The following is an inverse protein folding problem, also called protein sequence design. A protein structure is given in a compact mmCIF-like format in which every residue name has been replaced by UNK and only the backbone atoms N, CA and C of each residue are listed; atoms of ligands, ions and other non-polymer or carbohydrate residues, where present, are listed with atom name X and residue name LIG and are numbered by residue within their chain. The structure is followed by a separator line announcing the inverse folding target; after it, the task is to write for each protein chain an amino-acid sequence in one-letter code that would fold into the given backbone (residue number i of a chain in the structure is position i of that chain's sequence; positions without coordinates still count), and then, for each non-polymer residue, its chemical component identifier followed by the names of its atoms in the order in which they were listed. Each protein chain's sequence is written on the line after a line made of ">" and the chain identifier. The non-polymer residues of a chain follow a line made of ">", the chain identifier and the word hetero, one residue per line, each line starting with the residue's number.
data_IF_593801512526
#
_entry.id   IF_593801512526
#
_cell.length_a   1.000
_cell.length_b   1.000
_cell.length_c   1.000
_cell.angle_alpha   90.00
_cell.angle_beta   90.00
_cell.angle_gamma   90.00
#
_symmetry.space_group_name_H-M   'P 1'
#
loop_
_entity.id
_entity.type
_entity.pdbx_description
1 polymer ?
#
# COMPACT_ATOMS: atom_id res chain seq x y z
N UNK A 1 -20.01 -57.23 -13.22
CA UNK A 1 -18.49 -57.56 -12.98
C UNK A 1 -18.14 -56.92 -11.47
N UNK A 2 -18.25 -57.26 -10.18
CA UNK A 2 -17.65 -57.72 -9.44
C UNK A 2 -16.59 -58.15 -8.99
N UNK A 3 -15.79 -58.19 -7.85
CA UNK A 3 -14.77 -58.87 -6.55
C UNK A 3 -13.15 -57.74 -7.37
N UNK A 4 -12.80 -57.01 -6.53
CA UNK A 4 -12.77 -57.52 -4.77
C UNK A 4 -11.47 -56.96 -3.89
N UNK A 5 -12.01 -57.00 -2.64
CA UNK A 5 -10.88 -56.23 -1.46
C UNK A 5 -9.83 -57.12 -1.48
N UNK A 6 -8.62 -56.46 -1.14
CA UNK A 6 -7.50 -57.64 -0.60
C UNK A 6 -6.94 -56.48 0.52
N UNK A 7 -6.92 -56.53 1.36
CA UNK A 7 -6.05 -56.22 2.64
C UNK A 7 -4.79 -57.25 2.79
N UNK A 8 -3.46 -56.48 2.48
CA UNK A 8 -2.58 -57.24 3.83
C UNK A 8 -1.17 -56.37 4.12
N UNK A 9 -1.31 -56.79 5.61
CA UNK A 9 -0.32 -56.07 6.57
C UNK A 9 1.30 -56.76 6.55
N UNK A 10 2.56 -56.30 7.06
CA UNK A 10 3.36 -56.77 7.55
C UNK A 10 4.21 -55.92 7.95
N UNK A 11 5.16 -56.01 9.49
CA UNK A 11 4.91 -56.67 10.38
C UNK A 11 6.12 -56.75 11.02
N UNK A 12 6.53 -55.91 11.89
CA UNK A 12 7.64 -56.11 12.63
C UNK A 12 9.09 -55.40 12.16
N UNK A 13 9.54 -55.62 13.10
CA UNK A 13 10.26 -55.84 14.45
C UNK A 13 11.63 -54.78 14.48
N UNK A 14 11.89 -54.35 15.82
CA UNK A 14 12.79 -55.02 17.27
C UNK A 14 14.40 -54.15 16.97
N UNK A 15 14.36 -53.63 17.75
CA UNK A 15 15.35 -53.57 18.80
C UNK A 15 16.54 -51.66 19.16
N UNK A 16 16.33 -51.26 19.91
CA UNK A 16 16.98 -51.48 21.62
C UNK A 16 17.99 -51.03 22.02
N UNK A 17 17.98 -50.74 23.39
CA UNK A 17 19.18 -50.50 24.21
C UNK A 17 19.58 -48.90 24.31
N UNK A 18 19.42 -48.13 25.22
CA UNK A 18 19.72 -48.08 26.67
C UNK A 18 21.07 -47.72 27.18
N UNK A 19 21.02 -46.81 28.34
CA UNK A 19 21.97 -46.37 29.16
C UNK A 19 22.18 -45.05 29.07
N UNK A 20 21.34 -44.15 30.22
CA UNK A 20 22.26 -44.14 31.31
C UNK A 20 23.20 -43.06 31.49
N UNK A 21 23.40 -42.40 32.44
CA UNK A 21 22.68 -41.83 34.07
C UNK A 21 23.52 -40.45 35.09
N UNK A 22 22.59 -40.70 35.61
CA UNK A 22 23.77 -39.76 36.87
C UNK A 22 23.52 -37.95 36.45
N UNK A 23 23.48 -36.95 37.65
CA UNK A 23 23.27 -37.28 38.88
C UNK A 23 24.24 -36.16 39.62
N UNK A 24 23.70 -35.38 40.91
CA UNK A 24 24.38 -34.23 41.66
C UNK A 24 23.63 -32.98 41.41
N UNK A 25 23.10 -32.25 41.99
CA UNK A 25 23.80 -32.18 43.80
C UNK A 25 24.80 -31.39 43.71
N UNK A 26 25.20 -30.08 44.19
CA UNK A 26 24.77 -29.76 45.37
C UNK A 26 24.86 -28.09 46.10
N UNK A 27 24.07 -27.42 46.36
CA UNK A 27 24.98 -26.64 47.35
C UNK A 27 25.19 -25.01 46.68
N UNK A 28 24.58 -23.88 47.32
CA UNK A 28 24.62 -22.94 48.54
C UNK A 28 26.37 -22.09 48.33
N UNK A 29 25.96 -21.00 48.98
CA UNK A 29 26.53 -19.47 49.44
C UNK A 29 26.52 -18.68 49.80
N UNK A 30 25.51 -18.45 50.33
CA UNK A 30 25.37 -17.17 51.40
C UNK A 30 26.49 -16.57 52.04
N UNK A 31 27.50 -15.50 51.77
CA UNK A 31 27.60 -14.71 53.06
C UNK A 31 28.16 -13.41 52.84
N UNK A 32 27.44 -12.86 53.76
CA UNK A 32 27.43 -11.41 54.10
C UNK A 32 28.78 -11.20 54.95
N UNK A 33 29.40 -9.60 54.73
CA UNK A 33 29.29 -9.12 55.66
C UNK A 33 30.01 -7.44 56.23
N UNK A 34 29.66 -6.84 56.17
CA UNK A 34 30.73 -5.54 56.82
C UNK A 34 31.59 -4.66 56.23
N UNK A 35 30.79 -3.39 56.27
CA UNK A 35 31.61 -2.00 56.25
C UNK A 35 32.68 -1.57 56.95
N UNK A 36 33.20 -0.96 56.47
CA UNK A 36 33.91 -0.34 56.98
C UNK A 36 33.97 1.57 56.56
N UNK A 37 34.22 2.57 57.31
CA UNK A 37 33.68 3.71 58.02
C UNK A 37 34.99 4.69 57.06
N UNK A 38 35.06 5.66 56.46
CA UNK A 38 36.22 6.26 56.76
C UNK A 38 35.43 8.15 56.16
N UNK A 39 35.65 9.13 56.90
CA UNK A 39 35.52 10.53 56.56
C UNK A 39 36.37 11.48 56.53
N UNK A 40 35.82 12.78 55.77
CA UNK A 40 36.76 13.83 55.05
C UNK A 40 37.48 13.64 53.76
N UNK A 41 37.39 14.83 53.61
CA UNK A 41 37.49 16.17 53.49
C UNK A 41 37.79 17.35 52.25
N UNK A 42 37.03 18.00 52.19
CA UNK A 42 37.34 19.04 51.32
C UNK A 42 38.45 20.06 50.79
N UNK A 43 38.33 20.12 49.14
CA UNK A 43 38.91 21.46 48.92
C UNK A 43 38.89 21.32 47.24
N UNK A 44 37.89 22.17 47.31
CA UNK A 44 38.11 23.17 45.58
C UNK A 44 38.91 24.17 46.13
N UNK A 45 39.53 24.32 44.39
CA UNK A 45 39.20 25.77 43.86
C UNK A 45 38.80 26.08 42.25
N UNK A 46 38.20 26.20 41.87
CA UNK A 46 38.01 26.75 40.11
C UNK A 46 38.71 27.57 39.51
N UNK A 47 38.67 26.96 38.27
CA UNK A 47 38.71 28.04 36.70
C UNK A 47 38.15 27.98 35.93
N UNK A 48 36.56 28.29 35.87
CA UNK A 48 35.93 29.14 34.64
C UNK A 48 36.89 28.82 33.72
N UNK A 49 35.55 28.37 32.25
CA UNK A 49 35.51 29.44 30.80
C UNK A 49 35.14 28.08 29.76
N UNK A 50 34.04 28.74 29.13
CA UNK A 50 33.15 27.86 28.22
C UNK A 50 32.05 27.43 27.64
N UNK A 51 30.90 28.00 28.18
CA UNK A 51 29.64 27.48 28.16
C UNK A 51 29.57 27.58 26.29
N UNK A 52 29.24 26.56 25.68
CA UNK A 52 28.43 26.37 24.56
C UNK A 52 27.27 25.71 24.22
N UNK A 53 26.34 25.60 24.80
CA UNK A 53 25.09 25.08 24.48
C UNK A 53 24.72 25.46 23.17
N UNK A 54 25.35 24.46 22.51
CA UNK A 54 24.62 24.19 20.87
C UNK A 54 23.36 23.71 21.20
N UNK A 55 22.37 24.22 20.77
CA UNK A 55 20.97 24.01 21.52
C UNK A 55 20.26 23.55 19.69
N UNK A 56 21.11 22.40 19.92
CA UNK A 56 20.48 21.36 18.57
C UNK A 56 19.20 21.11 18.56
N UNK A 57 18.25 21.59 17.86
CA UNK A 57 16.65 22.03 16.94
C UNK A 57 16.86 20.70 16.43
N UNK A 58 16.09 19.29 17.16
CA UNK A 58 15.68 18.64 16.35
C UNK A 58 15.36 18.49 14.38
N UNK A 59 16.10 18.42 13.68
CA UNK A 59 16.13 18.03 12.57
C UNK A 59 15.58 16.93 11.83
N UNK A 60 14.70 17.01 10.68
CA UNK A 60 14.62 16.02 10.55
C UNK A 60 15.39 15.37 10.15
N UNK A 61 15.32 13.72 10.64
CA UNK A 61 16.67 12.58 10.24
C UNK A 61 15.75 12.12 8.59
N UNK A 62 14.60 12.63 8.35
CA UNK A 62 14.59 12.18 6.43
C UNK A 62 15.14 13.07 5.72
N UNK A 63 15.88 14.40 6.06
CA UNK A 63 16.34 14.86 4.55
C UNK A 63 17.50 14.65 4.07
N UNK A 64 18.10 13.74 5.02
CA UNK A 64 19.30 13.14 4.75
C UNK A 64 19.13 11.68 4.04
N UNK A 65 18.42 11.29 4.16
CA UNK A 65 18.14 9.73 2.93
C UNK A 65 17.99 9.99 1.74
N UNK A 66 19.52 9.28 0.76
CA UNK A 66 19.93 9.42 0.04
C UNK A 66 20.61 10.52 -0.50
N UNK A 67 21.23 10.68 0.25
CA UNK A 67 22.22 12.11 0.31
C UNK A 67 23.87 11.45 -0.48
N UNK A 68 23.63 10.02 -0.40
CA UNK A 68 25.06 9.32 -1.33
C UNK A 68 25.09 9.04 -2.44
N UNK A 69 23.47 8.57 -2.97
CA UNK A 69 23.08 8.71 -4.49
C UNK A 69 23.26 9.43 -5.36
N UNK A 70 24.35 9.05 -6.12
CA UNK A 70 24.98 9.23 -7.38
C UNK A 70 24.28 9.67 -8.57
N UNK A 71 23.70 10.62 -8.82
CA UNK A 71 22.82 10.37 -10.45
C UNK A 71 23.21 9.99 -11.57
N UNK A 72 22.91 8.51 -12.41
CA UNK A 72 23.45 8.27 -13.22
C UNK A 72 23.67 8.86 -14.54
N UNK A 73 24.43 9.06 -15.34
CA UNK A 73 24.51 9.71 -16.40
C UNK A 73 23.91 9.19 -17.27
N UNK A 74 22.64 9.87 -17.81
CA UNK A 74 22.04 8.77 -19.34
C UNK A 74 22.04 9.13 -20.52
N UNK A 75 22.57 8.14 -21.58
CA UNK A 75 23.27 8.17 -23.09
C UNK A 75 22.29 7.73 -23.38
N UNK A 76 21.18 8.26 -23.62
CA UNK A 76 19.80 7.46 -24.93
C UNK A 76 19.96 6.99 -26.09
N UNK A 77 21.58 7.16 -26.54
CA UNK A 77 21.84 6.74 -27.97
C UNK A 77 22.19 5.05 -27.10
N UNK A 78 23.53 5.47 -26.14
CA UNK A 78 24.10 3.33 -25.51
C UNK A 78 22.37 3.05 -25.06
N UNK A 79 21.38 3.21 -24.33
CA UNK A 79 20.93 2.95 -23.74
C UNK A 79 19.61 1.88 -24.77
N UNK A 80 19.88 0.47 -24.30
CA UNK A 80 19.10 -0.93 -24.72
C UNK A 80 17.55 0.08 -25.01
N UNK A 81 16.86 -0.18 -26.44
CA UNK A 81 15.76 0.21 -26.20
C UNK A 81 14.41 -0.72 -26.06
N UNK A 82 14.06 -0.61 -26.07
CA UNK A 82 12.48 -1.20 -25.61
C UNK A 82 11.11 -0.72 -25.86
N UNK A 83 10.17 -2.04 -26.26
CA UNK A 83 8.91 -1.89 -26.43
C UNK A 83 7.99 -0.99 -25.64
N UNK A 84 7.38 -0.06 -25.82
CA UNK A 84 6.13 0.50 -24.75
C UNK A 84 5.02 0.47 -25.36
N UNK A 85 4.83 0.38 -26.63
CA UNK A 85 3.24 0.92 -27.29
C UNK A 85 2.60 -0.54 -27.42
N UNK A 86 2.19 -1.32 -26.58
CA UNK A 86 1.42 -2.87 -27.09
C UNK A 86 -0.01 -3.22 -27.62
N UNK A 87 -0.71 -1.38 -26.97
CA UNK A 87 -2.34 -1.32 -28.06
C UNK A 87 -2.58 -1.65 -29.26
N UNK A 88 -3.00 -2.71 -29.78
CA UNK A 88 -3.73 -3.35 -31.17
C UNK A 88 -5.16 -3.36 -30.40
N UNK A 89 -5.98 -1.50 -31.06
CA UNK A 89 -7.12 -2.06 -30.83
C UNK A 89 -8.24 -2.88 -31.71
N UNK A 90 -9.36 -3.31 -31.14
CA UNK A 90 -10.01 -4.43 -31.76
C UNK A 90 -10.78 -4.00 -33.02
N UNK A 91 -10.87 -4.34 -34.05
CA UNK A 91 -11.91 -3.98 -35.39
C UNK A 91 -13.05 -3.07 -34.59
N UNK A 92 -13.78 -3.45 -33.65
CA UNK A 92 -15.22 -2.91 -32.80
C UNK A 92 -14.83 -1.59 -32.04
N UNK A 93 -13.36 -1.24 -31.42
CA UNK A 93 -12.92 -0.47 -30.93
C UNK A 93 -12.67 0.67 -32.14
N UNK A 94 -11.74 0.55 -33.18
CA UNK A 94 -11.15 0.82 -33.81
C UNK A 94 -13.12 2.01 -34.97
N UNK A 95 -13.70 0.67 -35.37
CA UNK A 95 -14.97 1.30 -36.16
C UNK A 95 -15.79 2.18 -34.98
N UNK A 96 -15.70 1.78 -33.77
CA UNK A 96 -16.67 2.76 -32.93
C UNK A 96 -16.55 4.37 -33.28
N UNK A 97 -18.20 5.01 -33.45
CA UNK A 97 -17.83 6.37 -34.22
C UNK A 97 -17.14 7.55 -32.98
N UNK A 98 -16.98 8.39 -33.11
CA UNK A 98 -16.78 9.46 -31.91
C UNK A 98 -18.25 9.45 -30.71
N UNK A 99 -19.16 9.71 -31.60
CA UNK A 99 -20.35 10.03 -30.91
C UNK A 99 -20.84 8.49 -29.69
N UNK A 100 -20.78 7.73 -30.17
CA UNK A 100 -20.94 6.64 -29.54
C UNK A 100 -19.66 6.40 -28.29
N UNK A 101 -18.42 7.09 -28.53
CA UNK A 101 -17.31 6.88 -27.66
C UNK A 101 -17.35 8.14 -26.38
N UNK A 102 -18.33 9.33 -26.63
CA UNK A 102 -18.83 10.48 -26.20
C UNK A 102 -20.04 9.67 -25.35
N UNK A 103 -21.13 9.22 -25.95
CA UNK A 103 -21.98 8.59 -25.17
C UNK A 103 -21.38 7.71 -23.98
N UNK A 104 -20.92 6.73 -24.24
CA UNK A 104 -20.09 5.89 -23.50
C UNK A 104 -19.65 6.32 -21.88
N UNK A 105 -18.83 7.39 -22.59
CA UNK A 105 -17.72 8.46 -21.70
C UNK A 105 -18.75 9.08 -20.65
N UNK A 106 -19.68 9.48 -21.44
CA UNK A 106 -20.61 10.35 -20.66
C UNK A 106 -21.57 9.45 -19.55
N UNK A 107 -22.39 8.24 -19.81
CA UNK A 107 -22.90 7.27 -19.08
C UNK A 107 -21.77 6.62 -18.17
N UNK A 108 -20.43 6.50 -18.26
CA UNK A 108 -19.77 6.32 -17.44
C UNK A 108 -18.78 6.91 -16.57
N UNK A 109 -19.24 8.27 -16.81
CA UNK A 109 -18.98 9.24 -16.17
C UNK A 109 -17.08 9.82 -16.16
N UNK A 110 -16.98 9.73 -17.43
CA UNK A 110 -15.62 9.36 -17.74
C UNK A 110 -14.89 11.11 -18.57
N UNK A 111 -13.93 11.81 -17.96
CA UNK A 111 -13.73 12.93 -18.48
C UNK A 111 -12.14 12.89 -19.33
N UNK A 112 -11.92 13.15 -19.72
CA UNK A 112 -10.72 12.27 -20.96
C UNK A 112 -9.57 13.87 -20.90
N UNK A 113 -8.15 14.08 -20.82
CA UNK A 113 -7.74 15.02 -21.23
C UNK A 113 -6.61 14.71 -22.01
N UNK A 114 -5.29 15.30 -22.78
CA UNK A 114 -4.39 14.61 -23.77
C UNK A 114 -5.03 14.97 -25.29
N UNK A 115 -3.91 14.75 -26.28
CA UNK A 115 -4.29 14.61 -27.48
C UNK A 115 -4.40 12.72 -27.68
N UNK A 116 -4.86 12.67 -28.89
CA UNK A 116 -5.18 11.37 -29.18
C UNK A 116 -5.02 10.18 -28.45
N UNK A 117 -5.92 10.66 -27.22
CA UNK A 117 -6.44 9.38 -26.31
C UNK A 117 -7.12 8.21 -26.99
N UNK A 118 -6.85 6.73 -26.61
CA UNK A 118 -7.22 5.81 -26.97
C UNK A 118 -8.62 5.77 -26.74
N UNK A 119 -9.48 4.83 -27.55
CA UNK A 119 -10.99 4.59 -27.24
C UNK A 119 -11.76 3.62 -26.24
N UNK A 120 -11.97 4.26 -25.27
CA UNK A 120 -12.34 2.75 -23.87
C UNK A 120 -12.91 1.73 -24.61
N UNK A 121 -12.33 0.74 -23.62
CA UNK A 121 -13.03 -0.85 -24.04
C UNK A 121 -14.12 -0.75 -23.26
N UNK A 122 -15.13 -1.19 -24.04
CA UNK A 122 -16.30 -1.80 -23.11
C UNK A 122 -16.35 -3.29 -22.57
N UNK A 123 -15.70 -4.28 -22.80
CA UNK A 123 -15.30 -5.58 -22.59
C UNK A 123 -14.08 -5.96 -22.08
N UNK A 124 -14.02 -6.99 -21.41
CA UNK A 124 -12.21 -7.45 -21.85
C UNK A 124 -11.94 -7.78 -22.73
N UNK A 125 -12.69 -8.49 -23.50
CA UNK A 125 -11.86 -8.93 -25.11
C UNK A 125 -11.96 -8.33 -25.80
N UNK A 126 -12.55 -7.00 -25.74
CA UNK A 126 -12.09 -5.99 -26.43
C UNK A 126 -10.23 -4.65 -25.60
N UNK A 127 -10.03 -5.05 -24.44
CA UNK A 127 -8.61 -4.66 -23.96
C UNK A 127 -7.56 -5.47 -24.51
N UNK A 128 -7.17 -5.87 -25.54
CA UNK A 128 -6.42 -6.20 -26.31
C UNK A 128 -5.42 -7.01 -25.29
N UNK A 129 -5.81 -7.58 -24.58
CA UNK A 129 -4.57 -8.60 -23.26
C UNK A 129 -4.28 -9.80 -24.13
N UNK A 130 -2.78 -10.07 -23.90
CA UNK A 130 -2.97 -11.32 -24.52
C UNK A 130 -3.76 -12.34 -23.68
N UNK A 131 -3.81 -13.75 -24.18
CA UNK A 131 -4.27 -15.14 -23.15
C UNK A 131 -4.43 -15.43 -21.86
N UNK A 132 -3.08 -15.39 -21.71
CA UNK A 132 -2.54 -15.24 -20.26
C UNK A 132 -3.17 -14.42 -19.24
N UNK A 133 -2.96 -13.11 -19.70
CA UNK A 133 -3.70 -11.76 -18.69
C UNK A 133 -4.68 -12.37 -18.92
N UNK A 134 -5.82 -12.54 -19.89
CA UNK A 134 -7.29 -12.78 -19.89
C UNK A 134 -7.72 -13.91 -19.15
N UNK A 135 -7.00 -14.90 -19.09
CA UNK A 135 -7.36 -16.35 -18.43
C UNK A 135 -7.49 -15.72 -17.41
N UNK A 136 -6.43 -14.99 -16.37
CA UNK A 136 -6.22 -14.69 -15.00
C UNK A 136 -7.36 -13.53 -14.33
N UNK A 137 -7.55 -12.84 -15.64
CA UNK A 137 -9.08 -11.64 -15.15
C UNK A 137 -10.10 -12.32 -15.35
N UNK A 138 -10.47 -13.65 -16.41
CA UNK A 138 -11.42 -14.04 -16.11
C UNK A 138 -12.05 -15.24 -15.19
N UNK A 139 -10.49 -15.84 -14.25
CA UNK A 139 -11.00 -16.47 -13.20
C UNK A 139 -10.92 -15.52 -12.07
N UNK A 140 -10.82 -14.63 -11.67
CA UNK A 140 -11.05 -13.62 -10.77
C UNK A 140 -12.86 -13.10 -10.85
N UNK A 141 -13.27 -13.58 -12.01
CA UNK A 141 -15.04 -13.81 -12.23
C UNK A 141 -15.61 -12.22 -12.13
N UNK A 142 -15.20 -11.31 -12.83
CA UNK A 142 -15.03 -10.39 -13.02
C UNK A 142 -16.20 -10.13 -14.20
N UNK A 143 -17.08 -9.16 -14.31
CA UNK A 143 -18.27 -9.19 -15.30
C UNK A 143 -17.92 -8.82 -16.53
N UNK A 144 -17.41 -7.25 -15.94
CA UNK A 144 -17.35 -6.09 -16.67
C UNK A 144 -16.14 -5.41 -16.35
N UNK A 145 -14.95 -4.43 -17.61
CA UNK A 145 -14.21 -3.76 -16.79
C UNK A 145 -14.69 -2.67 -16.35
N UNK A 146 -14.31 -2.15 -15.03
CA UNK A 146 -14.79 -0.65 -14.50
C UNK A 146 -14.51 0.41 -14.78
N UNK A 147 -15.04 1.54 -15.04
CA UNK A 147 -14.78 2.46 -15.75
C UNK A 147 -13.71 3.38 -15.66
N UNK A 148 -12.58 3.14 -14.60
CA UNK A 148 -11.24 3.61 -15.03
C UNK A 148 -10.43 2.38 -15.21
N UNK A 149 -11.15 1.08 -15.02
CA UNK A 149 -10.26 0.30 -16.18
C UNK A 149 -10.39 0.17 -18.11
N UNK A 150 -11.57 0.48 -18.03
CA UNK A 150 -12.02 0.52 -19.72
C UNK A 150 -11.74 1.58 -20.36
N UNK A 151 -11.39 2.96 -19.68
CA UNK A 151 -10.12 3.80 -20.36
C UNK A 151 -8.87 3.34 -19.67
N UNK A 152 -8.85 3.64 -18.62
CA UNK A 152 -6.99 3.21 -18.16
C UNK A 152 -5.99 1.92 -19.14
N UNK A 153 -7.06 1.12 -19.03
CA UNK A 153 -6.18 0.34 -20.12
C UNK A 153 -5.56 0.12 -21.34
N UNK A 154 -6.19 0.63 -22.25
CA UNK A 154 -5.95 1.24 -23.66
C UNK A 154 -4.96 2.44 -23.60
N UNK A 155 -5.11 3.31 -22.14
CA UNK A 155 -4.11 4.17 -21.80
C UNK A 155 -2.93 4.00 -22.26
N UNK A 156 -2.61 2.84 -20.87
CA UNK A 156 -1.36 2.06 -20.07
C UNK A 156 -0.80 1.38 -21.17
N UNK A 157 -1.61 0.66 -22.20
CA UNK A 157 -0.84 -0.47 -22.83
C UNK A 157 -0.69 0.55 -24.55
N UNK A 158 -1.25 1.95 -24.51
CA UNK A 158 -0.42 2.45 -25.46
C UNK A 158 0.96 3.46 -25.63
N UNK A 159 1.63 2.80 -24.25
CA UNK A 159 3.15 3.64 -24.01
C UNK A 159 3.35 4.86 -23.48
N UNK A 160 2.46 5.25 -23.27
CA UNK A 160 2.24 6.96 -23.15
C UNK A 160 2.22 6.87 -21.50
N UNK A 161 2.44 8.42 -21.01
CA UNK A 161 2.42 8.47 -19.32
C UNK A 161 1.05 8.73 -18.85
N UNK A 162 0.67 8.64 -17.92
CA UNK A 162 -1.12 8.05 -17.70
C UNK A 162 -1.29 9.08 -16.42
N UNK A 163 -2.35 9.96 -15.87
CA UNK A 163 -2.98 10.32 -14.79
C UNK A 163 -4.13 9.80 -14.24
N UNK A 164 -4.25 8.73 -13.88
CA UNK A 164 -6.01 8.25 -13.54
C UNK A 164 -6.08 8.41 -12.38
N UNK A 165 -7.59 9.39 -12.26
CA UNK A 165 -8.03 9.28 -11.46
C UNK A 165 -9.66 9.14 -11.00
N UNK A 166 -9.85 8.59 -10.05
CA UNK A 166 -11.18 7.42 -9.49
C UNK A 166 -11.13 7.11 -8.39
N UNK A 167 -12.26 6.99 -8.00
CA UNK A 167 -12.01 6.75 -6.22
C UNK A 167 -11.78 5.65 -5.85
N UNK A 168 -11.38 5.43 -4.25
CA UNK A 168 -11.02 4.02 -3.91
C UNK A 168 -12.66 3.00 -4.06
N UNK A 169 -11.44 1.59 -4.40
CA UNK A 169 -12.90 0.56 -4.61
C UNK A 169 -13.05 0.68 -6.38
N UNK A 170 -13.05 1.86 -6.98
CA UNK A 170 -12.75 1.43 -8.35
C UNK A 170 -11.96 0.58 -9.27
N UNK A 171 -11.31 -0.34 -9.18
CA UNK A 171 -10.14 -0.86 -9.17
C UNK A 171 -8.76 -0.62 -9.99
N UNK A 172 -8.50 1.01 -9.39
CA UNK A 172 -7.04 1.62 -10.47
C UNK A 172 -5.76 0.08 -10.11
N UNK A 173 -5.92 -0.20 -9.22
CA UNK A 173 -4.53 -1.28 -8.72
C UNK A 173 -4.55 -2.47 -10.17
N UNK A 174 -5.34 -2.96 -10.31
CA UNK A 174 -5.75 -3.60 -12.10
C UNK A 174 -5.27 -3.19 -12.93
N UNK A 175 -5.82 -1.67 -13.52
CA UNK A 175 -5.88 -0.47 -14.30
C UNK A 175 -3.97 -0.59 -14.49
N UNK A 176 -3.13 -0.52 -13.44
CA UNK A 176 -2.11 -0.54 -13.91
C UNK A 176 -1.34 -1.99 -13.67
N UNK A 177 -1.66 -2.73 -13.18
CA UNK A 177 -0.69 -4.31 -12.78
C UNK A 177 -0.98 -4.95 -14.25
N UNK A 178 -2.41 -5.15 -14.98
CA UNK A 178 -2.35 -5.98 -16.20
C UNK A 178 -1.22 -5.26 -17.18
N UNK A 179 -1.64 -4.51 -17.53
CA UNK A 179 -0.50 -3.55 -18.28
C UNK A 179 0.99 -3.95 -17.88
N UNK A 180 1.27 -3.89 -17.01
CA UNK A 180 2.49 -3.80 -16.42
C UNK A 180 3.12 -5.15 -16.79
N UNK A 181 2.40 -6.60 -16.60
CA UNK A 181 2.70 -7.81 -17.13
C UNK A 181 2.71 -7.90 -18.17
N UNK A 182 2.00 -7.11 -19.27
CA UNK A 182 2.63 -7.38 -20.88
C UNK A 182 3.49 -6.78 -21.14
N UNK A 183 4.25 -5.43 -20.35
CA UNK A 183 4.83 -4.75 -20.32
C UNK A 183 6.58 -5.70 -19.91
N UNK A 184 6.10 -6.20 -19.00
CA UNK A 184 7.41 -7.73 -19.11
C UNK A 184 7.54 -8.20 -20.00
N UNK A 185 7.13 -8.97 -20.33
CA UNK A 185 6.82 -9.91 -20.99
C UNK A 185 7.71 -9.87 -22.57
N UNK A 186 7.42 -8.60 -22.84
CA UNK A 186 7.89 -7.87 -24.22
C UNK A 186 9.66 -7.48 -23.69
N UNK A 187 9.97 -7.49 -22.68
CA UNK A 187 11.30 -6.74 -22.21
C UNK A 187 12.22 -8.14 -22.41
N UNK A 188 13.48 -8.18 -22.36
CA UNK A 188 14.67 -9.44 -21.93
C UNK A 188 14.46 -9.52 -20.74
N UNK A 189 14.38 -11.07 -20.82
CA UNK A 189 14.43 -11.67 -19.09
C UNK A 189 15.96 -11.17 -18.40
N UNK A 190 15.30 -10.88 -17.19
CA UNK A 190 16.35 -10.55 -16.37
C UNK A 190 17.59 -11.02 -16.11
N UNK A 191 18.57 -10.63 -16.40
CA UNK A 191 20.04 -11.25 -15.99
C UNK A 191 20.60 -11.18 -14.89
N UNK A 192 21.26 -11.19 -14.09
CA UNK A 192 21.98 -11.71 -12.59
C UNK A 192 22.53 -10.14 -12.33
N UNK A 193 22.33 -9.39 -11.41
CA UNK A 193 22.30 -8.19 -11.17
C UNK A 193 21.48 -7.28 -11.65
N UNK A 194 20.51 -7.62 -12.51
CA UNK A 194 19.52 -6.51 -13.42
C UNK A 194 18.53 -6.49 -12.02
N UNK A 195 18.11 -4.66 -11.92
CA UNK A 195 17.04 -4.23 -11.19
C UNK A 195 15.88 -4.50 -11.85
N UNK A 196 14.65 -4.16 -11.12
CA UNK A 196 13.29 -4.19 -11.86
C UNK A 196 13.08 -3.43 -13.05
N UNK A 197 12.10 -4.30 -13.86
CA UNK A 197 11.31 -3.38 -15.09
C UNK A 197 10.39 -2.76 -14.81
N UNK A 198 9.19 -3.17 -13.65
CA UNK A 198 8.73 -2.36 -12.73
C UNK A 198 8.57 -2.01 -11.46
N UNK A 199 8.49 -0.68 -11.16
CA UNK A 199 8.35 0.02 -10.03
C UNK A 199 7.22 0.60 -9.46
N UNK A 200 6.58 0.20 -8.14
CA UNK A 200 5.64 0.59 -7.74
C UNK A 200 6.32 1.16 -6.66
N UNK A 201 5.36 2.73 -6.68
CA UNK A 201 5.68 3.15 -5.53
C UNK A 201 4.17 3.62 -4.38
N UNK A 202 4.37 3.34 -3.33
CA UNK A 202 3.16 3.55 -2.44
C UNK A 202 3.76 4.41 -1.16
N UNK A 203 2.91 5.02 -0.78
CA UNK A 203 2.91 6.15 0.69
C UNK A 203 3.26 5.10 1.82
N UNK A 204 2.48 3.92 1.97
CA UNK A 204 2.12 3.35 3.19
C UNK A 204 2.69 1.62 2.80
N UNK A 205 3.14 1.29 3.71
CA UNK A 205 3.79 0.10 4.24
C UNK A 205 2.65 -1.40 3.41
N UNK A 206 1.33 -0.87 4.15
CA UNK A 206 0.22 -1.37 4.28
C UNK A 206 -0.62 -1.57 2.54
N UNK A 207 -0.32 -0.88 2.22
CA UNK A 207 -0.70 -0.42 0.76
C UNK A 207 0.18 -1.14 -0.05
N UNK A 208 1.53 -0.75 -0.09
CA UNK A 208 2.52 -1.92 -0.60
C UNK A 208 2.37 -3.53 -0.62
N UNK A 209 2.41 -3.51 0.53
CA UNK A 209 1.74 -5.24 0.38
C UNK A 209 0.47 -5.23 -0.09
N UNK A 210 -0.38 -4.73 -0.13
CA UNK A 210 -1.82 -4.81 -0.71
C UNK A 210 -1.31 -5.48 -2.32
N UNK A 211 -0.58 -4.17 -3.25
CA UNK A 211 -0.12 -3.91 -4.13
C UNK A 211 0.29 -5.40 -4.45
N UNK A 212 1.11 -5.76 -3.90
CA UNK A 212 1.88 -6.84 -4.20
C UNK A 212 1.17 -8.42 -3.96
N UNK A 213 0.41 -8.35 -3.07
CA UNK A 213 -0.50 -9.57 -3.11
C UNK A 213 -1.31 -9.77 -4.20
N UNK A 214 -1.87 -8.34 -4.77
CA UNK A 214 -2.41 -8.32 -6.07
C UNK A 214 -1.78 -8.74 -7.30
N UNK A 215 -0.24 -8.20 -7.62
CA UNK A 215 0.24 -8.24 -8.63
C UNK A 215 0.89 -10.31 -7.99
N UNK A 216 1.08 -11.04 -7.24
CA UNK A 216 1.16 -11.71 -6.98
C UNK A 216 -0.08 -12.79 -7.75
N UNK A 217 -0.91 -12.40 -7.29
CA UNK A 217 -2.59 -13.07 -8.14
C UNK A 217 -2.24 -13.19 -9.92
N UNK A 218 -2.03 -12.44 -10.07
CA UNK A 218 -2.17 -12.38 -11.98
C UNK A 218 -0.44 -12.90 -12.25
N UNK A 219 0.38 -12.41 -11.62
CA UNK A 219 1.49 -12.66 -12.00
C UNK A 219 1.94 -14.60 -12.15
N UNK A 220 1.23 -15.34 -11.56
CA UNK A 220 1.30 -16.32 -11.46
C UNK A 220 1.37 -17.34 -12.96
N UNK A 221 0.29 -17.01 -13.19
CA UNK A 221 0.57 -17.92 -15.13
C UNK A 221 1.79 -17.15 -15.82
N UNK A 222 2.48 -16.11 -15.77
CA UNK A 222 3.39 -15.63 -16.09
C UNK A 222 4.69 -15.81 -15.65
N UNK A 223 5.16 -16.68 -14.97
CA UNK A 223 6.30 -16.61 -13.79
C UNK A 223 7.04 -15.21 -13.29
N UNK A 224 6.43 -14.21 -13.35
CA UNK A 224 6.63 -13.12 -12.95
C UNK A 224 7.03 -12.89 -11.46
N UNK A 225 8.15 -12.65 -10.85
CA UNK A 225 8.70 -12.68 -9.48
C UNK A 225 8.32 -11.04 -9.13
N UNK A 226 7.35 -10.98 -7.93
CA UNK A 226 7.81 -9.78 -7.66
C UNK A 226 8.24 -9.74 -5.71
N UNK A 227 8.32 -8.68 -4.96
CA UNK A 227 8.95 -8.11 -3.89
C UNK A 227 8.47 -6.78 -3.13
N UNK A 228 8.03 -7.06 -2.23
CA UNK A 228 7.87 -5.68 -1.66
C UNK A 228 8.79 -4.66 -0.39
N UNK A 229 9.46 -3.85 -0.60
CA UNK A 229 10.38 -3.34 0.03
C UNK A 229 9.90 -1.98 1.10
N UNK A 230 10.17 -2.48 1.97
CA UNK A 230 9.22 -1.45 3.04
C UNK A 230 9.92 -1.17 4.68
N UNK A 231 9.96 -0.55 5.38
CA UNK A 231 10.81 0.08 6.14
C UNK A 231 9.86 -0.70 7.46
N UNK A 232 10.67 -0.93 8.97
CA UNK A 232 9.80 -1.71 10.20
C UNK A 232 10.22 -3.06 10.10
N UNK A 233 10.93 -3.39 9.23
CA UNK A 233 11.16 -5.17 8.99
C UNK A 233 12.41 -5.44 9.08
N UNK A 234 13.08 -6.50 9.20
CA UNK A 234 14.93 -6.52 8.85
C UNK A 234 14.70 -6.86 7.15
N UNK A 235 15.90 -6.57 6.99
CA UNK A 235 16.22 -6.12 5.60
C UNK A 235 17.30 -7.41 4.55
N UNK A 236 17.15 -8.89 4.87
CA UNK A 236 18.10 -9.65 4.95
C UNK A 236 16.86 -10.01 3.98
N UNK A 237 15.74 -10.74 3.81
CA UNK A 237 14.97 -11.31 3.43
C UNK A 237 14.44 -10.10 1.83
N UNK A 238 14.16 -9.04 2.17
CA UNK A 238 14.09 -7.87 0.86
C UNK A 238 15.03 -7.98 0.18
N UNK A 239 17.02 -8.04 0.68
CA UNK A 239 18.25 -7.69 0.17
C UNK A 239 17.75 -9.58 -0.57
N UNK A 240 18.13 -10.31 -0.08
CA UNK A 240 17.98 -11.81 -0.50
C UNK A 240 17.06 -11.92 -2.04
N UNK A 241 16.02 -11.51 -1.96
CA UNK A 241 14.46 -11.20 -2.95
C UNK A 241 15.06 -10.47 -4.34
N UNK A 242 15.49 -9.24 -4.22
CA UNK A 242 15.96 -8.40 -4.80
C UNK A 242 17.34 -8.87 -5.31
N UNK A 243 18.26 -9.66 -4.62
CA UNK A 243 19.43 -10.31 -5.23
C UNK A 243 19.38 -11.51 -6.34
N UNK A 244 18.10 -12.17 -5.75
CA UNK A 244 17.27 -12.86 -6.42
C UNK A 244 16.76 -12.71 -8.29
N UNK A 245 16.95 -11.53 -8.30
CA UNK A 245 16.03 -10.27 -9.85
C UNK A 245 14.60 -11.08 -9.39
N UNK A 246 14.09 -9.52 -9.72
CA UNK A 246 12.18 -9.80 -9.55
C UNK A 246 11.92 -8.34 -11.06
N UNK A 247 11.22 -9.28 -11.47
CA UNK A 247 10.26 -8.35 -12.30
C UNK A 247 9.69 -6.58 -12.06
N UNK A 248 9.32 -7.31 -11.10
CA UNK A 248 8.20 -6.06 -9.95
C UNK A 248 8.52 -5.75 -8.92
N UNK A 249 8.70 -5.20 -8.65
CA UNK A 249 9.54 -4.37 -6.94
C UNK A 249 8.12 -3.13 -6.80
N UNK A 250 7.55 -3.23 -5.34
CA UNK A 250 6.55 -2.61 -4.88
C UNK A 250 7.03 -1.90 -3.79
N UNK A 251 7.35 -1.16 -3.59
CA UNK A 251 7.77 -0.47 -2.37
C UNK A 251 7.46 1.04 -1.47
N UNK A 252 7.79 1.48 -0.53
CA UNK A 252 8.03 2.44 0.19
C UNK A 252 9.26 3.48 -0.20
N UNK A 253 8.62 4.68 -0.15
CA UNK A 253 10.19 5.22 -1.05
C UNK A 253 11.84 5.21 0.02
N UNK A 254 11.14 5.90 1.47
CA UNK A 254 12.72 5.38 2.17
C UNK A 254 12.95 4.10 2.59
N UNK A 255 12.94 3.12 2.77
CA UNK A 255 13.19 1.69 2.38
C UNK A 255 13.91 1.62 0.67
N UNK A 256 12.98 2.36 0.09
CA UNK A 256 13.78 1.64 -1.56
C UNK A 256 15.00 3.03 -1.70
N UNK A 257 15.39 3.96 -0.93
CA UNK A 257 16.80 4.85 -1.14
C UNK A 257 17.44 3.99 0.04
N UNK A 258 17.30 3.53 1.07
CA UNK A 258 18.01 2.83 1.51
C UNK A 258 18.39 1.47 0.87
N UNK A 259 18.16 0.54 -0.09
CA UNK A 259 18.40 -0.05 -0.98
C UNK A 259 19.38 0.30 -1.94
N UNK A 260 19.10 1.21 -2.65
CA UNK A 260 19.68 1.68 -3.68
C UNK A 260 21.21 2.53 -2.93
N UNK A 261 21.17 3.12 -1.91
CA UNK A 261 22.49 3.42 -1.61
C UNK A 261 23.24 2.74 -0.98
N UNK A 262 22.80 1.11 -0.31
CA UNK A 262 23.40 0.50 -0.26
C UNK A 262 24.01 -0.84 -1.44
N UNK A 263 23.58 -0.41 -2.57
CA UNK A 263 23.99 -1.16 -4.09
C UNK A 263 23.01 -2.41 -3.67
N UNK A 264 22.15 -2.62 -2.95
CA UNK A 264 21.14 -3.94 -3.10
C UNK A 264 19.94 -3.82 -4.19
N UNK A 265 20.12 -2.82 -4.74
CA UNK A 265 19.25 -3.19 -5.85
C UNK A 265 19.61 -1.73 -7.06
N UNK A 266 19.30 -1.86 -8.29
CA UNK A 266 19.36 -0.32 -9.13
C UNK A 266 17.93 0.09 -9.44
N UNK A 267 18.13 0.97 -10.28
CA UNK A 267 16.74 1.13 -10.91
C UNK A 267 16.93 1.31 -12.87
N UNK A 268 17.83 0.93 -13.46
CA UNK A 268 18.55 1.14 -14.95
C UNK A 268 17.36 0.21 -15.33
N UNK A 269 16.61 -1.11 -15.61
CA UNK A 269 15.81 -1.33 -15.82
C UNK A 269 14.54 -1.51 -15.95
N UNK A 270 14.58 -0.10 -15.13
CA UNK A 270 13.10 0.38 -14.59
C UNK A 270 12.17 1.11 -15.72
N UNK A 271 11.53 0.85 -16.45
CA UNK A 271 10.65 1.27 -17.98
C UNK A 271 9.79 1.49 -17.43
N UNK A 272 8.67 1.09 -16.60
CA UNK A 272 7.23 1.07 -16.16
C UNK A 272 7.58 1.53 -14.72
N UNK A 273 6.95 3.10 -14.41
CA UNK A 273 7.05 3.65 -13.23
C UNK A 273 5.62 3.74 -12.83
N UNK A 274 5.16 3.22 -11.42
CA UNK A 274 3.69 3.56 -11.05
C UNK A 274 4.07 4.39 -9.82
N UNK A 275 3.25 5.89 -9.27
CA UNK A 275 2.59 6.22 -8.12
C UNK A 275 1.55 6.11 -7.66
N UNK A 276 1.14 5.09 -6.99
CA UNK A 276 -0.20 5.05 -6.33
C UNK A 276 -0.26 5.84 -5.22
N UNK A 277 -1.70 6.09 -5.14
CA UNK A 277 -1.93 7.77 -4.31
C UNK A 277 -0.87 8.73 -4.40
N UNK A 278 -0.65 9.14 -5.86
CA UNK A 278 0.08 9.94 -6.29
C UNK A 278 -0.26 11.59 -5.62
N UNK A 279 -1.11 11.92 -5.57
CA UNK A 279 -1.46 13.34 -4.07
C UNK A 279 -0.66 13.41 -3.13
N UNK A 280 -0.71 11.89 -2.50
CA UNK A 280 0.53 11.77 -1.39
C UNK A 280 1.42 11.60 -1.36
N UNK A 281 2.00 11.29 -2.61
CA UNK A 281 3.54 11.12 -2.86
C UNK A 281 4.31 12.11 -3.55
N UNK A 282 3.58 13.23 -3.87
CA UNK A 282 3.54 14.41 -4.24
C UNK A 282 3.71 15.75 -3.01
N UNK A 283 3.11 15.08 -1.71
CA UNK A 283 3.12 16.20 -0.77
C UNK A 283 4.21 16.42 -0.78
N UNK A 284 4.17 17.70 0.24
CA UNK A 284 5.53 18.24 0.69
C UNK A 284 6.72 17.38 1.48
N UNK A 285 6.07 15.89 2.42
CA UNK A 285 6.88 15.42 2.81
C UNK A 285 7.44 14.20 2.29
N UNK A 286 6.96 13.55 0.81
CA UNK A 286 7.46 12.62 -0.20
C UNK A 286 8.05 12.70 -1.20
N UNK A 287 7.35 14.31 -2.04
CA UNK A 287 7.95 14.61 -2.94
C UNK A 287 9.83 14.85 -3.12
N UNK A 288 10.22 15.15 -2.32
CA UNK A 288 11.89 14.93 -2.00
C UNK A 288 12.99 13.33 -2.16
N UNK A 289 11.85 12.46 -1.45
CA UNK A 289 11.85 11.00 -1.40
C UNK A 289 11.74 10.22 -3.14
N UNK A 290 10.64 10.64 -3.76
CA UNK A 290 10.33 10.50 -4.95
C UNK A 290 11.27 11.27 -5.98
N UNK A 291 11.40 12.16 -6.08
CA UNK A 291 12.74 13.09 -6.60
C UNK A 291 13.96 12.43 -6.55
N UNK A 292 14.13 12.21 -5.69
CA UNK A 292 16.04 11.17 -5.31
C UNK A 292 15.72 9.88 -6.13
N UNK A 293 14.30 9.15 -6.30
CA UNK A 293 14.48 7.77 -6.60
C UNK A 293 14.11 7.77 -7.84
N UNK A 294 13.18 8.89 -8.71
CA UNK A 294 13.09 9.52 -10.31
C UNK A 294 14.06 9.35 -11.13
N UNK A 295 15.36 10.49 -10.10
CA UNK A 295 16.79 10.57 -10.66
C UNK A 295 17.42 9.36 -10.96
N UNK A 296 17.16 8.01 -10.72
CA UNK A 296 18.06 6.97 -10.52
C UNK A 296 17.08 6.01 -11.82
N UNK A 297 16.25 6.35 -12.16
CA UNK A 297 15.74 6.12 -13.60
C UNK A 297 15.83 6.76 -15.03
N UNK A 298 16.06 6.11 -16.05
CA UNK A 298 15.85 6.33 -17.14
C UNK A 298 14.64 7.42 -17.17
N UNK A 299 15.10 8.46 -18.46
CA UNK A 299 14.28 9.38 -18.49
C UNK A 299 12.87 8.83 -19.69
N UNK A 300 13.23 7.87 -20.54
CA UNK A 300 12.65 7.40 -21.59
C UNK A 300 11.54 6.45 -20.90
N UNK A 301 11.37 6.30 -20.16
CA UNK A 301 10.56 5.10 -18.79
C UNK A 301 8.74 5.81 -19.51
N UNK A 302 7.84 4.66 -19.44
CA UNK A 302 6.42 5.18 -18.83
C UNK A 302 6.34 5.19 -17.19
N UNK A 303 5.52 6.65 -17.25
CA UNK A 303 5.20 6.98 -15.98
C UNK A 303 3.83 6.81 -15.71
N UNK A 304 3.25 6.28 -14.92
CA UNK A 304 1.58 6.42 -14.62
C UNK A 304 1.72 6.59 -12.82
N UNK A 305 0.49 7.37 -12.52
CA UNK A 305 0.08 7.85 -11.68
C UNK A 305 -1.74 8.13 -11.33
N UNK A 306 -1.52 7.43 -10.26
CA UNK A 306 -2.75 6.93 -10.05
C UNK A 306 -3.32 7.59 -8.50
N UNK A 307 -4.91 8.54 -8.69
CA UNK A 307 -4.94 8.69 -7.14
C UNK A 307 -6.82 8.55 -6.84
N UNK A 308 -7.31 8.92 -6.16
CA UNK A 308 -8.80 9.32 -6.01
C UNK A 308 -8.61 10.94 -5.96
N UNK A 309 -7.74 11.78 -5.58
CA UNK A 309 -7.84 13.04 -5.68
C UNK A 309 -6.70 13.96 -6.28
N UNK A 310 -6.67 14.67 -6.89
CA UNK A 310 -6.63 15.40 -7.77
C UNK A 310 -6.47 16.80 -7.82
N UNK A 311 -5.37 18.01 -6.88
CA UNK A 311 -5.85 18.79 -6.30
C UNK A 311 -4.81 19.78 -7.40
N UNK A 312 -4.75 20.83 -7.26
CA UNK A 312 -4.19 21.59 -7.96
C UNK A 312 -2.54 22.17 -8.01
N UNK A 313 -2.35 21.80 -6.74
CA UNK A 313 -0.68 21.90 -6.48
C UNK A 313 -0.29 20.48 -6.56
N UNK A 314 -0.94 19.63 -6.08
CA UNK A 314 -0.33 18.09 -7.10
C UNK A 314 -0.17 18.01 -8.51
N UNK A 315 -1.02 18.71 -9.46
CA UNK A 315 -1.26 18.77 -10.73
C UNK A 315 -0.07 19.06 -11.25
N UNK A 316 0.83 20.83 -10.84
CA UNK A 316 1.69 21.28 -11.19
C UNK A 316 3.30 20.66 -10.96
N UNK A 317 3.18 20.02 -9.62
CA UNK A 317 4.29 18.58 -9.26
C UNK A 317 4.02 17.68 -10.36
N UNK A 318 3.43 17.20 -11.12
CA UNK A 318 3.06 15.95 -11.79
C UNK A 318 3.48 16.34 -13.12
N UNK A 319 3.69 17.15 -13.75
CA UNK A 319 4.27 17.93 -14.90
C UNK A 319 5.64 17.81 -14.92
N UNK A 320 6.49 17.96 -13.67
CA UNK A 320 8.28 17.38 -13.69
C UNK A 320 8.47 15.67 -13.62
N UNK A 321 7.70 14.82 -13.26
CA UNK A 321 7.90 13.63 -14.02
C UNK A 321 7.19 13.14 -14.90
N UNK A 322 6.24 13.83 -15.58
CA UNK A 322 5.50 13.13 -16.82
C UNK A 322 5.70 13.76 -18.26
N UNK A 323 5.77 13.07 -18.91
CA UNK A 323 6.28 13.46 -20.53
C UNK A 323 5.18 13.28 -21.37
N UNK A 324 4.29 13.94 -22.13
CA UNK A 324 2.91 14.11 -23.15
C UNK A 324 2.10 12.95 -22.65
N UNK A 325 1.69 13.44 -21.22
CA UNK A 325 0.59 12.41 -20.59
C UNK A 325 -0.69 12.72 -20.62
N UNK A 326 -1.62 11.30 -21.14
CA UNK A 326 -2.64 12.11 -21.54
C UNK A 326 -3.50 11.59 -19.46
N UNK A 327 -4.74 12.06 -19.52
CA UNK A 327 -5.37 11.50 -18.28
C UNK A 327 -7.09 11.56 -18.36
N UNK A 328 -7.44 11.02 -17.47
CA UNK A 328 -8.65 9.73 -17.48
C UNK A 328 -9.24 10.67 -15.62
N UNK A 329 -10.17 10.86 -15.93
CA UNK A 329 -11.12 11.34 -14.56
C UNK A 329 -12.22 10.36 -14.67
N UNK A 330 -12.43 9.86 -13.98
CA UNK A 330 -14.40 8.79 -13.10
C UNK A 330 -14.64 10.19 -12.21
N UNK A 331 -15.72 10.33 -12.44
CA UNK A 331 -16.88 11.03 -11.40
C UNK A 331 -16.91 12.32 -11.49
N UNK A 332 -17.19 12.73 -10.46
CA UNK A 332 -17.06 14.81 -10.32
C UNK A 332 -15.66 15.14 -10.30
N UNK A 333 -15.16 16.29 -10.79
CA UNK A 333 -13.58 16.79 -10.97
C UNK A 333 -13.55 17.67 -9.57
N UNK A 334 -14.93 17.80 -8.56
CA UNK A 334 -14.83 18.29 -7.58
C UNK A 334 -14.73 16.89 -6.68
N UNK A 335 -14.01 17.44 -5.73
CA UNK A 335 -14.20 16.46 -4.38
C UNK A 335 -15.15 15.60 -3.67
N UNK A 336 -15.84 14.37 -4.76
CA UNK A 336 -16.74 14.00 -4.54
C UNK A 336 -16.26 12.56 -3.31
N UNK A 337 -17.08 12.74 -2.12
CA UNK A 337 -16.86 11.36 -1.84
C UNK A 337 -17.53 10.05 -2.45
N UNK A 338 -17.65 8.84 -2.33
CA UNK A 338 -18.26 7.59 -3.28
C UNK A 338 -19.66 7.96 -2.60
N UNK A 339 -20.95 7.97 -3.69
CA UNK A 339 -21.73 8.06 -3.73
C UNK A 339 -22.60 7.03 -2.80
N UNK A 340 -21.47 5.28 -2.50
CA UNK A 340 -22.57 4.60 -2.14
C UNK A 340 -22.19 4.87 -0.56
N UNK A 341 -21.37 5.53 0.34
CA UNK A 341 -21.61 5.88 1.24
C UNK A 341 -22.13 6.89 1.76
N UNK A 342 -23.30 6.67 2.90
CA UNK A 342 -24.15 7.49 3.46
C UNK A 342 -22.85 8.47 4.35
N UNK A 343 -23.47 9.67 4.28
CA UNK A 343 -22.14 10.64 5.60
C UNK A 343 -22.87 11.08 6.44
N UNK A 344 -23.14 11.04 7.98
CA UNK A 344 -23.78 11.27 9.11
C UNK A 344 -23.17 12.18 9.88
N UNK A 345 -23.08 13.58 9.45
CA UNK A 345 -22.10 14.55 10.37
C UNK A 345 -22.82 15.38 11.89
N UNK A 346 -22.16 14.69 13.08
CA UNK A 346 -22.61 15.12 14.45
C UNK A 346 -21.77 16.29 14.85
N UNK A 347 -22.53 17.56 15.23
CA UNK A 347 -21.89 18.60 15.91
C UNK A 347 -21.96 18.38 17.91
N UNK A 348 -20.75 17.99 18.42
CA UNK A 348 -20.94 17.53 19.62
C UNK A 348 -19.40 18.72 20.32
N UNK A 349 -20.15 18.63 21.66
CA UNK A 349 -18.56 18.86 22.90
C UNK A 349 -17.57 17.44 22.33
N UNK A 350 -16.32 17.92 22.90
CA UNK A 350 -15.12 17.08 23.27
C UNK A 350 -15.86 15.99 24.48
N UNK A 351 -16.49 16.62 25.45
CA UNK A 351 -17.10 15.53 26.58
C UNK A 351 -18.02 14.54 26.53
N UNK A 352 -18.94 14.96 25.53
CA UNK A 352 -19.90 14.29 24.57
C UNK A 352 -19.25 13.29 23.46
N UNK A 353 -18.13 13.41 22.89
CA UNK A 353 -17.66 12.33 22.21
C UNK A 353 -17.42 10.79 22.53
N UNK A 354 -17.12 10.34 24.08
CA UNK A 354 -17.19 9.45 24.15
C UNK A 354 -18.16 8.58 24.53
N UNK A 355 -19.20 9.17 25.09
CA UNK A 355 -20.72 9.08 25.53
C UNK A 355 -21.29 8.74 24.20
N UNK A 356 -21.21 9.77 23.14
CA UNK A 356 -22.10 9.40 21.61
C UNK A 356 -20.78 7.93 21.23
N UNK A 357 -19.68 8.17 21.11
CA UNK A 357 -18.93 6.83 20.50
C UNK A 357 -19.83 5.64 20.67
N UNK A 358 -19.86 5.36 22.53
CA UNK A 358 -20.12 4.01 22.56
C UNK A 358 -21.79 4.05 22.47
N UNK A 359 -22.72 4.61 22.43
CA UNK A 359 -24.04 4.43 21.90
C UNK A 359 -23.97 4.43 20.42
N UNK A 360 -23.15 4.71 19.43
CA UNK A 360 -22.82 4.40 17.87
C UNK A 360 -22.50 2.81 18.20
N UNK A 361 -21.43 3.00 18.53
CA UNK A 361 -20.80 0.88 18.82
C UNK A 361 -21.60 0.09 19.07
N UNK A 362 -22.25 0.71 20.20
CA UNK A 362 -23.79 -0.34 21.08
C UNK A 362 -24.60 -0.83 19.28
N UNK A 363 -24.99 0.39 19.13
CA UNK A 363 -26.06 0.01 17.87
C UNK A 363 -25.38 -0.71 16.60
N UNK A 364 -23.76 -0.31 16.24
CA UNK A 364 -23.25 -0.78 15.37
C UNK A 364 -22.86 -1.79 15.58
N UNK A 365 -22.96 -2.38 16.73
CA UNK A 365 -22.49 -4.27 17.01
C UNK A 365 -23.53 -4.89 17.53
N UNK A 366 -24.70 -4.55 17.23
CA UNK A 366 -26.03 -5.33 17.51
C UNK A 366 -25.82 -6.20 16.05
N UNK A 367 -25.31 -6.13 14.99
CA UNK A 367 -24.91 -7.28 14.12
C UNK A 367 -23.50 -7.77 13.90
N UNK A 368 -23.20 -8.99 14.53
CA UNK A 368 -22.10 -9.51 15.39
C UNK A 368 -20.98 -9.91 13.72
N UNK A 369 -21.77 -9.46 12.26
CA UNK A 369 -20.73 -9.50 11.00
C UNK A 369 -20.13 -8.22 10.55
N UNK A 370 -20.53 -6.89 11.63
CA UNK A 370 -19.95 -5.35 11.32
C UNK A 370 -18.63 -5.36 11.74
N UNK A 371 -17.71 -4.47 11.02
CA UNK A 371 -16.60 -4.18 11.40
C UNK A 371 -17.03 -2.61 11.54
N UNK A 372 -16.22 -1.92 11.92
CA UNK A 372 -16.01 -0.40 12.76
C UNK A 372 -14.42 0.29 12.25
N UNK A 373 -14.03 1.19 11.78
CA UNK A 373 -12.97 1.78 11.61
C UNK A 373 -13.22 3.49 12.25
N UNK A 374 -12.27 3.21 13.63
CA UNK A 374 -12.74 4.44 14.42
C UNK A 374 -11.18 5.69 13.67
N UNK A 375 -11.28 6.92 12.69
CA UNK A 375 -10.02 7.55 13.18
C UNK A 375 -9.86 8.63 14.46
N UNK A 376 -8.24 9.06 14.75
CA UNK A 376 -8.23 9.98 15.39
C UNK A 376 -7.09 10.19 15.44
N UNK A 377 -6.78 11.66 15.56
CA UNK A 377 -6.26 12.99 15.26
C UNK A 377 -4.68 12.20 15.70
N UNK A 378 -4.42 11.66 16.69
CA UNK A 378 -3.17 11.32 17.43
C UNK A 378 -2.48 10.32 17.59
N UNK A 379 -1.53 9.53 17.31
CA UNK A 379 -0.99 8.36 18.60
C UNK A 379 -1.74 8.08 19.70
N UNK A 380 -1.27 9.00 20.53
CA UNK A 380 -1.74 8.75 22.08
C UNK A 380 -3.38 9.18 21.78
N UNK A 381 -4.02 9.63 21.24
CA UNK A 381 -5.68 9.41 21.18
C UNK A 381 -6.19 7.98 20.83
N UNK A 382 -5.05 7.53 19.90
CA UNK A 382 -5.46 6.02 19.65
C UNK A 382 -5.23 4.95 20.66
N UNK A 383 -4.51 5.06 21.35
CA UNK A 383 -4.28 4.07 22.43
C UNK A 383 -5.08 4.09 23.79
N UNK A 384 -5.20 6.04 24.28
CA UNK A 384 -6.13 5.96 25.07
C UNK A 384 -8.00 5.51 24.81
N UNK A 385 -8.10 5.92 23.53
CA UNK A 385 -9.71 5.28 23.05
C UNK A 385 -9.52 3.91 23.26
N UNK A 386 -8.89 3.24 22.43
CA UNK A 386 -8.52 1.98 22.36
C UNK A 386 -9.11 1.19 24.19
N UNK A 387 -8.18 1.79 24.83
CA UNK A 387 -8.17 1.17 26.14
C UNK A 387 -8.91 1.89 26.73
N UNK A 388 -10.10 2.91 26.45
CA UNK A 388 -11.34 3.25 27.22
C UNK A 388 -12.32 2.15 26.49
N UNK A 389 -12.27 1.67 25.35
CA UNK A 389 -13.08 0.94 24.42
C UNK A 389 -13.18 -0.68 25.24
N UNK A 390 -11.81 -0.70 25.60
CA UNK A 390 -11.63 -2.22 26.06
C UNK A 390 -11.99 -2.22 27.70
N UNK A 391 -12.26 -1.37 28.18
CA UNK A 391 -12.58 -1.49 29.85
C UNK A 391 -13.85 -1.85 29.80
N UNK A 392 -14.47 -1.10 28.73
CA UNK A 392 -16.24 -1.17 28.40
C UNK A 392 -16.10 -2.08 27.84
N UNK A 393 -15.21 -3.13 27.57
CA UNK A 393 -15.76 -4.83 27.09
C UNK A 393 -15.47 -4.95 25.39
N UNK A 394 -15.29 -3.95 24.84
CA UNK A 394 -15.52 -3.30 23.26
C UNK A 394 -13.85 -4.21 22.70
N UNK A 395 -14.22 -5.27 22.04
CA UNK A 395 -13.07 -5.87 21.12
C UNK A 395 -12.28 -4.79 20.15
N UNK A 396 -11.85 -4.11 20.43
CA UNK A 396 -11.09 -2.71 19.86
C UNK A 396 -9.68 -3.22 19.77
N UNK A 397 -8.93 -2.59 18.94
CA UNK A 397 -7.58 -2.57 18.45
C UNK A 397 -7.14 -1.61 18.16
N UNK A 398 -5.59 -1.26 18.09
CA UNK A 398 -5.10 0.29 17.58
C UNK A 398 -4.04 0.47 16.50
N UNK A 399 -3.84 0.88 15.50
CA UNK A 399 -3.41 1.29 14.46
C UNK A 399 -2.81 2.44 14.53
N UNK A 400 -1.51 2.54 14.63
CA UNK A 400 -0.51 3.87 14.25
C UNK A 400 0.77 4.13 14.18
N UNK A 401 1.51 5.02 13.67
CA UNK A 401 2.78 4.94 13.25
C UNK A 401 3.95 4.61 14.51
N UNK A 402 3.54 4.28 15.82
CA UNK A 402 4.42 3.92 16.86
C UNK A 402 4.28 2.56 17.00
N UNK A 403 3.23 1.95 16.40
CA UNK A 403 2.96 0.38 16.56
C UNK A 403 4.49 -0.75 15.92
N UNK A 404 5.12 -1.19 16.18
CA UNK A 404 5.73 -2.43 15.63
C UNK A 404 4.86 -2.95 14.53
N UNK A 405 5.58 -3.30 13.25
CA UNK A 405 5.05 -3.48 12.10
C UNK A 405 4.70 -4.82 12.06
N UNK A 406 5.17 -6.30 12.91
CA UNK A 406 4.15 -6.85 13.44
C UNK A 406 3.42 -6.86 13.90
N UNK A 407 3.14 -5.42 15.45
CA UNK A 407 2.09 -5.62 15.85
C UNK A 407 0.90 -5.26 15.01
N UNK A 408 1.05 -4.40 13.95
CA UNK A 408 0.17 -3.45 12.69
C UNK A 408 -0.40 -4.60 11.90
N UNK A 409 0.70 -5.66 11.44
CA UNK A 409 0.18 -6.98 10.06
C UNK A 409 -0.49 -7.84 10.57
N UNK A 410 -0.71 -8.02 12.37
CA UNK A 410 -1.49 -8.85 12.88
C UNK A 410 -2.94 -8.27 13.53
N UNK A 411 -2.57 -6.55 13.77
CA UNK A 411 -4.32 -5.71 13.95
C UNK A 411 -4.84 -6.18 12.19
N UNK A 412 -4.13 -5.68 11.41
CA UNK A 412 -4.72 -5.59 10.21
C UNK A 412 -5.51 -6.91 9.99
N UNK A 413 -4.82 -8.11 10.26
CA UNK A 413 -5.29 -9.64 9.99
C UNK A 413 -6.16 -9.85 11.37
N UNK A 414 -6.43 -9.18 12.37
CA UNK A 414 -7.70 -10.17 13.51
C UNK A 414 -8.64 -9.29 12.68
N UNK A 415 -8.51 -7.69 12.16
CA UNK A 415 -9.35 -6.73 11.58
C UNK A 415 -10.17 -7.38 10.58
N UNK A 416 -9.42 -7.90 9.74
CA UNK A 416 -9.56 -9.05 8.27
C UNK A 416 -10.20 -9.78 8.33
N UNK A 417 -10.11 -10.81 9.36
CA UNK A 417 -10.41 -12.39 9.71
C UNK A 417 -12.14 -11.97 10.62
N UNK A 418 -12.27 -10.75 11.44
CA UNK A 418 -13.50 -9.95 12.37
C UNK A 418 -13.15 -10.59 13.34
N UNK A 419 -11.84 -11.01 14.02
CA UNK A 419 -11.69 -11.57 15.01
C UNK A 419 -11.86 -10.52 15.78
N UNK A 420 -11.20 -9.26 15.55
CA UNK A 420 -11.49 -8.34 16.70
C UNK A 420 -12.60 -7.07 15.40
N UNK A 421 -13.21 -6.79 15.27
CA UNK A 421 -14.28 -5.83 14.38
C UNK A 421 -14.06 -4.29 14.92
N UNK A 422 -13.12 -3.90 16.12
CA UNK A 422 -13.32 -2.63 15.91
C UNK A 422 -11.66 -2.18 15.87
N UNK A 423 -11.40 -1.61 15.11
CA UNK A 423 -10.26 -0.84 14.76
C UNK A 423 -10.15 0.73 14.90
N UNK A 424 -9.43 0.93 16.31
CA UNK A 424 -8.96 2.82 16.12
C UNK A 424 -7.52 2.53 15.05
N UNK A 425 -7.49 4.11 14.34
CA UNK A 425 -6.42 4.01 14.14
C UNK A 425 -6.29 5.90 13.93
N UNK A 426 -4.67 5.97 13.59
CA UNK A 426 -4.68 7.48 12.86
C UNK A 426 -4.54 7.20 11.55
N UNK A 427 -4.36 8.40 10.95
CA UNK A 427 -4.19 8.43 9.21
C UNK A 427 -3.37 7.52 8.32
N UNK A 428 -2.61 6.70 9.35
CA UNK A 428 -1.84 5.64 8.83
C UNK A 428 -2.90 4.71 8.28
N UNK A 429 -3.97 4.26 8.53
CA UNK A 429 -4.41 3.80 8.04
C UNK A 429 -6.06 4.20 7.17
N UNK A 430 -6.26 5.05 6.97
CA UNK A 430 -7.19 6.37 5.98
C UNK A 430 -6.60 5.66 4.32
N UNK A 431 -5.38 5.14 3.96
CA UNK A 431 -5.58 5.27 2.84
C UNK A 431 -4.71 3.86 2.52
N UNK A 432 -5.03 2.99 1.62
CA UNK A 432 -4.59 1.99 1.19
C UNK A 432 -5.00 0.49 2.39
N UNK A 433 -6.29 0.67 2.78
CA UNK A 433 -6.94 -0.44 3.24
C UNK A 433 -8.10 -0.75 2.53
N UNK A 434 -8.26 -0.26 1.30
CA UNK A 434 -9.63 -0.15 0.37
C UNK A 434 -10.23 -1.44 -0.17
N UNK A 435 -9.69 -2.69 0.60
CA UNK A 435 -9.95 -3.82 0.44
C UNK A 435 -10.91 -4.13 1.14
N UNK A 436 -10.93 -3.57 2.22
CA UNK A 436 -12.14 -4.16 3.12
C UNK A 436 -13.37 -3.22 2.39
N UNK A 437 -14.70 -4.22 2.79
CA UNK A 437 -15.62 -3.14 2.82
C UNK A 437 -15.82 -3.22 4.42
N UNK A 438 -16.00 -1.55 4.64
CA UNK A 438 -16.09 -1.24 5.92
C UNK A 438 -17.86 -0.97 6.07
N UNK A 439 -18.75 -1.48 7.00
CA UNK A 439 -19.95 -0.85 7.02
C UNK A 439 -20.11 0.06 8.00
N UNK A 440 -19.07 0.40 8.72
CA UNK A 440 -18.90 2.01 9.55
C UNK A 440 -17.63 2.77 9.71
N UNK A 441 -17.56 3.78 9.47
CA UNK A 441 -16.16 4.30 9.79
C UNK A 441 -16.45 5.59 10.30
N UNK A 442 -16.08 5.98 11.74
CA UNK A 442 -16.38 6.72 12.62
C UNK A 442 -14.46 7.70 12.55
N UNK A 443 -14.76 9.03 12.36
CA UNK A 443 -13.93 10.40 12.55
C UNK A 443 -13.55 11.09 13.58
N UNK A 444 -12.92 11.15 14.43
CA UNK A 444 -12.96 12.28 15.35
C UNK A 444 -11.41 13.29 15.06
N UNK A 445 -12.62 14.66 14.53
CA UNK A 445 -11.19 15.87 14.34
C UNK A 445 -10.87 16.75 15.62
N UNK A 446 -10.01 17.19 15.50
CA UNK A 446 -9.89 18.48 16.82
C UNK A 446 -9.46 19.72 15.93
N UNK A 447 -9.82 19.20 14.96
CA UNK A 447 -9.58 20.91 14.07
C UNK A 447 -11.13 21.89 13.65
N UNK A 448 -10.97 23.16 14.36
CA UNK A 448 -12.22 23.53 14.38
C UNK A 448 -12.69 23.61 12.90
N UNK A 449 -12.23 23.18 11.56
CA UNK A 449 -12.65 23.13 10.15
C UNK A 449 -13.04 22.09 9.60
N UNK A 450 -13.08 20.97 10.40
CA UNK A 450 -13.62 19.52 9.99
C UNK A 450 -14.58 18.94 11.16
N UNK A 451 -15.95 18.71 10.63
CA UNK A 451 -16.96 18.36 12.09
C UNK A 451 -16.86 16.40 12.49
N UNK A 452 -16.56 15.73 13.23
CA UNK A 452 -16.84 14.06 13.21
C UNK A 452 -17.62 13.65 12.40
N UNK A 453 -17.32 12.85 11.61
CA UNK A 453 -17.84 12.10 10.66
C UNK A 453 -17.84 10.83 10.55
N UNK A 454 -19.21 10.15 10.47
CA UNK A 454 -19.28 8.97 10.49
C UNK A 454 -20.35 8.87 9.07
N UNK A 455 -19.36 7.88 8.29
CA UNK A 455 -19.28 7.25 7.36
C UNK A 455 -20.05 6.09 7.25
N UNK A 456 -21.11 5.61 6.90
CA UNK A 456 -21.71 4.34 6.30
C UNK A 456 -21.89 3.86 5.34
N UNK A 457 -21.44 2.63 4.98
CA UNK A 457 -21.61 2.08 3.71
C UNK A 457 -22.94 0.43 4.16
N UNK A 458 -23.83 0.88 4.13
CA UNK A 458 -25.26 -0.89 3.90
C UNK A 458 -25.64 0.05 2.27
N UNK A 459 -25.47 -1.35 1.89
CA UNK A 459 -26.48 -2.40 1.19
C UNK A 459 -27.58 -3.17 1.82
N UNK A 460 -29.01 -3.19 1.90
CA UNK A 460 -29.47 -4.44 2.65
C UNK A 460 -30.63 -4.08 3.14
N UNK A 461 -31.62 -4.26 2.14
CA UNK A 461 -33.32 -4.13 2.30
C UNK A 461 -33.86 -3.12 2.39
N UNK A 462 -34.61 -3.28 1.78
CA UNK A 462 -36.02 -2.55 1.32
C UNK A 462 -37.08 -3.29 1.99
N UNK A 463 -38.45 -2.58 3.06
CA UNK A 463 -39.18 -2.83 3.78
C UNK A 463 -39.65 -2.23 3.62
N UNK A 464 -41.05 -1.95 2.53
CA UNK A 464 -42.31 -1.17 2.63
C UNK A 464 -42.32 -0.91 3.54
N UNK A 465 -43.61 0.63 4.37
CA UNK A 465 -44.63 0.98 4.42
C UNK A 465 -44.73 0.97 6.35
N UNK A 466 -45.90 1.57 6.69
CA UNK A 466 -46.55 3.08 5.92
C UNK A 466 -46.12 3.95 5.87
#
# INVERSE_FOLDING_TARGET
>A
MSYGDYSRNYGGSGGGGSGGGGGGGYSNGYYGNSSSYSSGGYHTPSNTFGSSYSNGYGGDKMSGIGANLKKPQWDLESLPKFEKSFYKPCDAVQKRSPADVDAYRTQRQMRVSGRDVPKPVQSFDEAGFPAYVMNEVKAQGFKEPTPIQAQGWPMALSGRDVVGIAETGSGKTLTYCLPAIVHINAQPLLAPGDGPIVLVLAPTRELAVQIQQEVTKFGKSSRIRNTCVYGGVPRGQQIRELARGVEVCIATPGRLIDMLEAGKTNLRRVTYLVLDEADRMLDMGFAPQINKIVSQIRPDRQTLMWSATWPKEVRQLAHDYLKDFIQVNIGSLELSANHRITQIVEVVSEFEKRDKLVKHLERIMDDKETKCLIFVGTKRAADDITRFLRQDGFPALALHGDKAQNERDWVLNEFKTGKSPIMVATDVASRGIGMLRYPFIYSQCHSAVQPSIIWSSSQGLWISAP
#
